data_IF_049256546658
#
_entry.id   IF_049256546658
#
_cell.length_a   1.000
_cell.length_b   1.000
_cell.length_c   1.000
_cell.angle_alpha   90.00
_cell.angle_beta   90.00
_cell.angle_gamma   90.00
#
_symmetry.space_group_name_H-M   'P 1'
#
loop_
_entity.id
_entity.type
_entity.pdbx_description
1 polymer ?
#
# COMPACT_ATOMS: atom_id res chain seq x y z
N UNK A 1 27.81 -9.11 -7.99
CA UNK A 1 26.95 -9.94 -7.77
C UNK A 1 26.00 -9.71 -6.47
N UNK A 2 24.80 -9.37 -6.89
CA UNK A 2 23.80 -9.48 -6.22
C UNK A 2 23.50 -10.84 -5.21
N UNK A 3 23.39 -10.60 -3.34
CA UNK A 3 23.03 -11.87 -3.38
C UNK A 3 21.54 -11.54 -2.60
N UNK A 4 20.97 -12.57 -2.42
CA UNK A 4 19.53 -12.94 -1.95
C UNK A 4 19.28 -13.64 -0.44
N UNK A 5 18.90 -13.47 0.27
CA UNK A 5 18.78 -14.31 1.62
C UNK A 5 17.24 -14.16 1.90
N UNK A 6 16.95 -15.26 1.91
CA UNK A 6 15.21 -15.07 2.54
C UNK A 6 15.44 -16.70 3.67
N UNK A 7 14.74 -16.16 5.07
CA UNK A 7 14.54 -17.26 6.05
C UNK A 7 13.10 -16.89 6.45
N UNK A 8 12.56 -18.22 6.41
CA UNK A 8 11.48 -18.61 7.07
C UNK A 8 10.69 -19.53 8.02
N UNK A 9 10.36 -19.42 9.11
CA UNK A 9 9.88 -20.11 10.22
C UNK A 9 8.56 -19.93 10.45
N UNK A 10 7.98 -20.94 10.71
CA UNK A 10 6.69 -21.18 10.91
C UNK A 10 6.34 -21.86 11.80
N UNK A 11 5.39 -21.68 12.41
CA UNK A 11 4.40 -23.04 13.38
C UNK A 11 3.11 -22.90 13.22
N UNK A 12 2.63 -24.24 13.12
CA UNK A 12 0.93 -24.29 12.65
C UNK A 12 0.61 -25.39 14.15
N UNK A 13 -0.66 -24.97 14.92
CA UNK A 13 -0.87 -26.10 16.01
C UNK A 13 -2.72 -26.13 15.97
N UNK A 14 -3.37 -27.45 16.22
CA UNK A 14 -4.49 -26.61 16.53
C UNK A 14 -4.99 -28.06 16.96
N UNK A 15 -6.25 -27.78 17.62
CA UNK A 15 -7.23 -29.25 17.99
C UNK A 15 -8.86 -28.41 17.43
N UNK A 16 -9.43 -29.28 18.05
CA UNK A 16 -10.75 -29.36 17.21
C UNK A 16 -11.26 -27.97 17.77
N UNK A 17 -11.57 -27.50 18.71
CA UNK A 17 -11.71 -25.92 19.28
C UNK A 17 -10.42 -24.55 19.00
N UNK A 18 -9.32 -25.23 18.54
CA UNK A 18 -8.09 -23.89 18.68
C UNK A 18 -7.20 -24.40 17.76
N UNK A 19 -6.87 -23.23 15.80
CA UNK A 19 -6.32 -23.33 15.20
C UNK A 19 -5.29 -22.03 15.50
N UNK A 20 -4.12 -22.09 15.30
CA UNK A 20 -3.17 -21.27 15.19
C UNK A 20 -1.60 -21.21 14.25
N UNK A 21 -1.68 -20.32 14.05
CA UNK A 21 -0.40 -20.09 12.79
C UNK A 21 -0.01 -19.34 12.94
N UNK A 22 1.81 -19.11 13.30
CA UNK A 22 2.53 -18.61 13.29
C UNK A 22 3.60 -18.18 12.34
N UNK A 23 4.18 -16.83 11.48
CA UNK A 23 5.36 -17.27 10.90
C UNK A 23 6.50 -15.94 11.33
N UNK A 24 7.66 -16.22 10.96
CA UNK A 24 8.45 -15.15 11.42
C UNK A 24 8.87 -15.53 9.65
N UNK A 25 9.31 -14.02 9.13
CA UNK A 25 10.26 -14.20 7.81
C UNK A 25 10.96 -12.72 7.95
N UNK A 26 12.43 -13.29 7.12
CA UNK A 26 13.45 -11.64 6.98
C UNK A 26 13.81 -12.27 5.48
N UNK A 27 13.90 -11.27 4.93
CA UNK A 27 14.37 -11.05 3.23
C UNK A 27 15.50 -10.02 3.16
N UNK A 28 16.31 -10.25 3.03
CA UNK A 28 17.71 -9.49 2.49
C UNK A 28 17.92 -9.71 1.08
N UNK A 29 18.14 -8.53 -0.03
CA UNK A 29 18.24 -8.93 -1.27
C UNK A 29 19.29 -7.41 -1.29
N UNK A 30 20.60 -7.62 -2.00
CA UNK A 30 21.31 -6.91 -2.14
C UNK A 30 21.35 -6.84 -3.65
N UNK A 31 21.05 -5.72 -4.33
CA UNK A 31 21.54 -5.37 -6.01
C UNK A 31 22.63 -5.30 -6.56
N UNK A 32 22.74 -5.73 -7.73
CA UNK A 32 23.55 -5.84 -8.56
C UNK A 32 24.51 -4.34 -8.50
N UNK A 33 23.92 -3.33 -8.52
CA UNK A 33 24.40 -2.03 -8.25
C UNK A 33 24.51 -1.94 -7.39
N UNK A 34 25.62 -1.02 -6.84
CA UNK A 34 25.64 -0.69 -5.25
C UNK A 34 24.84 0.86 -5.23
N UNK A 35 24.32 1.42 -4.21
CA UNK A 35 24.03 0.31 -3.09
C UNK A 35 22.64 0.52 -3.01
N UNK A 36 22.41 -0.30 -3.95
CA UNK A 36 20.67 -1.02 -4.30
C UNK A 36 20.70 -1.80 -2.78
N UNK A 37 19.85 -2.26 -2.31
CA UNK A 37 19.55 -3.11 -1.15
C UNK A 37 18.00 -3.19 -1.14
N UNK A 38 17.83 -4.21 -0.78
CA UNK A 38 16.20 -4.43 0.25
C UNK A 38 15.95 -5.29 1.10
N UNK A 39 15.16 -4.34 2.61
CA UNK A 39 15.56 -5.63 3.78
C UNK A 39 13.96 -5.54 4.34
N UNK A 40 13.85 -7.13 4.43
CA UNK A 40 12.14 -7.03 4.90
C UNK A 40 12.16 -8.18 6.34
N UNK A 41 11.32 -7.36 7.22
CA UNK A 41 10.75 -8.53 8.03
C UNK A 41 9.60 -8.62 8.18
N UNK A 42 9.05 -9.63 8.47
CA UNK A 42 7.79 -9.60 8.74
C UNK A 42 7.54 -10.77 9.86
N UNK A 43 6.01 -10.40 10.41
CA UNK A 43 5.64 -11.55 11.41
C UNK A 43 3.75 -11.51 11.29
N UNK A 44 3.61 -13.02 11.39
CA UNK A 44 1.99 -13.00 11.09
C UNK A 44 1.78 -13.84 11.89
N UNK A 45 0.42 -13.83 12.66
CA UNK A 45 -0.37 -14.54 13.61
C UNK A 45 -1.82 -14.57 13.02
N UNK A 46 -2.20 -16.27 12.88
CA UNK A 46 -3.37 -16.65 12.56
C UNK A 46 -3.97 -17.28 13.70
N UNK A 47 -5.56 -17.07 14.41
CA UNK A 47 -5.85 -17.86 15.41
C UNK A 47 -7.17 -18.11 15.35
N UNK A 48 -7.74 -18.94 14.88
CA UNK A 48 -9.45 -19.57 15.12
C UNK A 48 -9.66 -20.31 16.22
N UNK A 49 -10.48 -19.45 17.32
CA UNK A 49 -10.76 -20.28 18.03
C UNK A 49 -12.51 -20.56 18.64
N UNK A 50 -12.68 -21.70 19.06
CA UNK A 50 -13.99 -22.04 19.13
C UNK A 50 -14.40 -22.04 20.70
N UNK A 51 -14.21 -20.71 21.22
CA UNK A 51 -14.11 -20.81 22.58
C UNK A 51 -15.02 -21.22 23.46
N UNK A 52 -17.05 -21.21 22.76
CA UNK A 52 -18.06 -22.04 23.15
C UNK A 52 -19.12 -22.61 21.86
N UNK A 53 -19.78 -23.62 22.23
CA UNK A 53 -20.51 -23.51 21.36
C UNK A 53 -21.10 -22.74 20.52
N UNK A 54 -21.44 -21.36 21.23
CA UNK A 54 -21.88 -19.99 20.74
C UNK A 54 -21.00 -19.08 20.58
N UNK A 55 -20.17 -18.74 20.88
CA UNK A 55 -18.97 -17.97 20.35
C UNK A 55 -17.61 -18.86 19.80
N UNK A 56 -17.63 -17.80 18.33
CA UNK A 56 -16.10 -18.22 17.84
C UNK A 56 -15.40 -16.83 17.40
N UNK A 57 -13.98 -16.60 17.92
CA UNK A 57 -13.18 -15.67 17.43
C UNK A 57 -11.88 -15.95 16.66
N UNK A 58 -11.92 -15.22 15.60
CA UNK A 58 -10.99 -15.27 14.40
C UNK A 58 -10.30 -14.51 14.47
N UNK A 59 -8.67 -14.25 14.42
CA UNK A 59 -7.96 -13.52 14.20
C UNK A 59 -6.47 -13.58 13.33
N UNK A 60 -6.39 -12.37 12.37
CA UNK A 60 -5.18 -12.64 11.73
C UNK A 60 -4.77 -11.05 11.72
N UNK A 61 -3.22 -11.24 12.04
CA UNK A 61 -2.17 -10.19 12.30
C UNK A 61 -1.09 -10.24 11.59
N UNK A 62 -0.67 -9.06 11.15
CA UNK A 62 0.40 -9.56 9.92
C UNK A 62 1.29 -7.77 10.19
N UNK A 63 2.36 -7.90 10.52
CA UNK A 63 3.25 -7.19 10.81
C UNK A 63 4.24 -7.63 9.40
N UNK A 64 4.57 -6.11 8.80
CA UNK A 64 5.60 -5.78 7.84
C UNK A 64 6.67 -4.58 7.92
N UNK A 65 7.92 -4.85 7.99
CA UNK A 65 8.67 -3.72 8.23
C UNK A 65 10.09 -3.62 6.91
N UNK A 66 9.94 -2.90 5.95
CA UNK A 66 10.72 -2.89 4.42
C UNK A 66 12.00 -1.99 4.87
N UNK A 67 13.07 -2.09 4.68
CA UNK A 67 14.08 -0.84 4.23
C UNK A 67 14.38 -0.68 2.41
N UNK A 68 14.52 0.12 1.88
CA UNK A 68 14.98 0.13 0.51
C UNK A 68 15.71 1.33 0.59
N UNK A 69 17.09 0.85 -0.18
CA UNK A 69 18.37 1.87 -0.63
C UNK A 69 17.81 1.89 -2.24
N UNK A 70 17.90 2.60 -2.59
CA UNK A 70 17.56 3.00 -4.23
C UNK A 70 18.89 3.38 -4.49
N UNK A 71 19.45 2.64 -5.72
CA UNK A 71 20.62 3.94 -6.67
C UNK A 71 19.45 4.49 -7.30
N UNK A 72 20.25 5.76 -7.40
CA UNK A 72 20.05 6.81 -8.94
C UNK A 72 19.98 6.18 -10.14
N UNK A 73 19.16 5.30 -10.51
CA UNK A 73 19.14 4.60 -11.62
C UNK A 73 17.91 5.23 -12.60
N UNK A 74 18.35 5.55 -13.94
CA UNK A 74 17.07 5.84 -14.81
C UNK A 74 16.39 7.33 -14.70
N UNK A 75 17.64 8.43 -14.64
CA UNK A 75 17.67 9.48 -14.46
C UNK A 75 17.30 9.77 -16.31
N UNK A 76 15.66 9.97 -16.77
CA UNK A 76 15.76 10.34 -18.22
C UNK A 76 16.32 11.78 -18.09
N UNK A 77 16.53 12.13 -17.40
CA UNK A 77 17.48 14.00 -17.35
C UNK A 77 18.59 14.03 -17.98
N UNK A 78 19.13 14.65 -18.18
CA UNK A 78 20.36 14.78 -18.92
C UNK A 78 21.72 14.28 -18.35
N UNK A 79 21.82 13.46 -17.54
CA UNK A 79 22.75 13.18 -16.65
C UNK A 79 22.63 11.87 -16.63
N UNK A 80 21.69 11.10 -17.08
CA UNK A 80 21.82 9.73 -17.29
C UNK A 80 22.14 8.74 -15.59
N UNK A 81 21.64 7.87 -15.22
CA UNK A 81 21.90 7.31 -14.52
C UNK A 81 23.55 6.15 -14.11
N UNK A 82 23.56 5.88 -13.18
CA UNK A 82 24.88 5.02 -12.80
C UNK A 82 24.83 4.23 -13.83
N UNK A 83 23.95 3.22 -14.58
CA UNK A 83 24.21 2.10 -15.27
C UNK A 83 24.63 2.92 -16.71
N UNK A 84 24.03 3.91 -17.22
CA UNK A 84 23.82 4.66 -18.48
C UNK A 84 25.52 5.68 -18.38
N UNK A 85 25.73 6.02 -16.93
CA UNK A 85 26.84 6.77 -17.07
C UNK A 85 28.49 5.50 -16.78
N UNK A 86 27.96 4.29 -16.67
CA UNK A 86 28.87 3.32 -16.46
C UNK A 86 28.93 2.54 -17.87
N UNK A 87 28.30 2.49 -18.95
CA UNK A 87 28.12 2.29 -20.34
C UNK A 87 28.94 3.63 -21.36
N UNK A 88 28.84 4.85 -20.72
CA UNK A 88 29.07 5.72 -21.63
C UNK A 88 30.45 6.12 -20.81
N UNK A 89 30.91 5.81 -20.20
CA UNK A 89 32.37 6.17 -19.31
C UNK A 89 33.60 5.34 -20.56
N UNK A 90 34.69 6.13 -21.02
CA UNK A 90 35.75 5.59 -21.48
C UNK A 90 36.32 4.29 -20.70
N UNK A 91 36.91 3.63 -20.74
CA UNK A 91 37.33 2.63 -20.01
C UNK A 91 38.74 2.83 -19.45
N UNK A 92 39.78 3.87 -19.89
CA UNK A 92 40.86 4.21 -19.73
C UNK A 92 40.54 5.50 -18.68
N UNK A 93 39.30 6.02 -18.00
CA UNK A 93 38.91 6.93 -17.20
C UNK A 93 39.39 6.20 -15.61
N UNK A 94 39.80 6.97 -14.71
CA UNK A 94 39.75 6.33 -13.63
C UNK A 94 38.49 6.72 -12.87
N UNK A 95 38.11 6.00 -11.80
CA UNK A 95 37.25 5.99 -10.76
C UNK A 95 37.73 7.62 -10.26
N UNK A 96 38.30 7.62 -9.65
CA UNK A 96 39.22 8.82 -8.47
C UNK A 96 40.48 9.30 -9.34
N UNK A 97 40.80 10.47 -9.37
CA UNK A 97 41.48 11.53 -9.66
C UNK A 97 42.28 12.38 -8.74
N UNK A 98 43.55 12.88 -9.26
CA UNK A 98 44.01 13.47 -8.18
C UNK A 98 43.51 15.18 -7.86
N UNK A 99 43.03 15.42 -8.87
CA UNK A 99 43.28 16.70 -9.23
C UNK A 99 41.83 18.04 -9.21
N UNK A 100 41.17 16.71 -8.27
CA UNK A 100 39.52 17.41 -8.39
C UNK A 100 39.38 17.99 -6.78
N UNK A 101 39.98 19.49 -6.75
CA UNK A 101 40.00 20.57 -5.65
C UNK A 101 38.86 21.17 -5.60
N UNK A 102 37.67 19.78 -5.19
CA UNK A 102 35.93 20.23 -5.73
C UNK A 102 35.31 20.82 -4.34
N UNK A 103 35.67 21.03 -3.15
CA UNK A 103 35.48 20.59 -1.68
C UNK A 103 35.89 21.83 -0.60
N UNK A 104 34.89 22.24 -0.38
CA UNK A 104 35.30 23.30 0.74
C UNK A 104 36.16 22.75 1.81
N UNK A 105 37.31 23.70 1.68
CA UNK A 105 38.50 23.70 2.56
C UNK A 105 38.31 24.58 3.66
N UNK A 106 38.88 24.80 4.78
CA UNK A 106 39.20 25.95 5.62
C UNK A 106 39.89 26.37 5.18
N UNK A 107 40.36 27.70 5.86
CA UNK A 107 41.18 28.95 5.58
C UNK A 107 42.25 28.69 5.40
N UNK A 108 42.92 27.06 5.73
CA UNK A 108 44.33 26.71 5.90
C UNK A 108 44.60 25.38 4.61
N UNK A 109 43.13 25.56 3.46
CA UNK A 109 43.33 24.69 2.50
C UNK A 109 43.12 23.37 2.86
N UNK A 110 42.87 22.43 4.08
CA UNK A 110 42.53 21.35 4.62
C UNK A 110 41.11 21.08 4.35
N UNK A 111 40.60 19.79 3.51
CA UNK A 111 39.34 19.73 3.33
C UNK A 111 38.46 19.06 4.59
N UNK A 112 37.59 20.06 4.67
CA UNK A 112 36.35 19.65 5.99
C UNK A 112 35.75 18.97 5.52
N UNK A 113 35.52 17.79 6.38
CA UNK A 113 34.53 16.65 6.96
C UNK A 113 35.73 15.49 6.71
N UNK A 114 36.68 15.39 6.45
CA UNK A 114 37.86 14.05 6.54
C UNK A 114 37.28 13.45 4.53
N UNK A 115 37.32 14.14 3.92
CA UNK A 115 37.29 14.53 2.62
C UNK A 115 38.56 14.27 2.21
N UNK A 116 38.89 13.31 1.06
CA UNK A 116 40.41 13.24 0.89
C UNK A 116 40.66 13.90 -0.59
N UNK A 117 41.74 13.93 -1.22
CA UNK A 117 41.83 14.35 -2.69
C UNK A 117 41.78 13.39 -3.59
N UNK A 118 40.71 13.68 -4.28
CA UNK A 118 41.34 12.82 -5.71
C UNK A 118 39.85 11.66 -5.43
N UNK A 119 38.78 11.69 -5.08
CA UNK A 119 37.80 10.72 -4.70
C UNK A 119 36.99 10.68 -5.79
N UNK A 120 36.65 11.76 -6.81
CA UNK A 120 36.04 10.85 -8.06
C UNK A 120 36.11 11.88 -9.06
N UNK A 121 36.77 11.08 -10.64
CA UNK A 121 37.77 11.60 -11.74
C UNK A 121 36.11 12.66 -12.49
N UNK A 122 36.39 13.35 -12.63
CA UNK A 122 35.40 14.09 -13.54
C UNK A 122 35.50 13.16 -15.30
N UNK A 123 34.25 13.57 -16.02
CA UNK A 123 34.52 12.85 -17.22
C UNK A 123 34.57 14.03 -18.08
N UNK A 124 35.69 13.87 -18.98
CA UNK A 124 36.13 15.46 -19.67
C UNK A 124 35.46 15.56 -20.75
N UNK A 125 35.02 14.35 -21.55
CA UNK A 125 34.34 13.98 -22.33
C UNK A 125 32.59 14.26 -22.96
N UNK A 126 31.88 15.02 -22.13
CA UNK A 126 30.77 15.18 -22.10
C UNK A 126 29.96 16.13 -21.02
N UNK A 127 29.35 17.15 -21.27
CA UNK A 127 28.90 17.59 -20.99
C UNK A 127 27.44 17.35 -19.81
N UNK A 128 27.44 16.38 -18.99
CA UNK A 128 26.57 15.95 -18.45
C UNK A 128 26.62 14.52 -17.76
N UNK A 129 27.32 13.98 -18.59
CA UNK A 129 27.51 12.14 -17.78
C UNK A 129 28.83 12.55 -16.58
N UNK A 130 28.47 11.85 -15.41
CA UNK A 130 28.71 11.88 -14.67
C UNK A 130 29.71 10.91 -14.47
N UNK A 131 30.79 10.52 -13.72
CA UNK A 131 31.37 9.27 -13.24
C UNK A 131 30.83 8.25 -12.29
N UNK A 132 30.31 7.10 -12.72
CA UNK A 132 29.42 5.76 -12.56
C UNK A 132 29.77 5.89 -10.57
N UNK A 133 30.76 5.78 -10.57
CA UNK A 133 31.59 5.45 -8.63
C UNK A 133 30.56 7.10 -8.14
N UNK A 134 30.81 7.95 -8.64
CA UNK A 134 30.54 9.37 -8.41
C UNK A 134 28.96 8.91 -7.93
N UNK A 135 28.12 8.65 -9.05
CA UNK A 135 26.56 8.26 -9.09
C UNK A 135 26.24 7.69 -7.82
N UNK A 136 27.10 6.36 -7.78
CA UNK A 136 26.58 5.29 -6.72
C UNK A 136 26.97 6.19 -5.50
N UNK A 137 27.67 7.38 -5.12
CA UNK A 137 28.07 7.92 -3.83
C UNK A 137 27.26 9.20 -3.58
N UNK A 138 26.63 10.22 -4.75
CA UNK A 138 26.56 11.25 -4.57
C UNK A 138 25.17 11.31 -3.82
N UNK A 139 24.32 10.33 -4.17
CA UNK A 139 22.40 10.43 -4.02
C UNK A 139 22.14 9.04 -2.43
N UNK A 140 21.46 9.86 -1.59
CA UNK A 140 20.79 8.36 -0.88
C UNK A 140 19.25 8.78 -0.76
N UNK A 141 18.77 7.81 -1.76
CA UNK A 141 17.35 7.17 -1.37
C UNK A 141 16.77 6.30 -1.10
N UNK A 142 16.46 6.60 0.37
CA UNK A 142 16.05 5.28 1.08
C UNK A 142 14.37 5.69 1.76
N UNK A 143 13.80 4.67 1.66
CA UNK A 143 12.56 4.19 2.09
C UNK A 143 12.50 3.03 3.08
N UNK A 144 11.97 3.66 4.34
CA UNK A 144 11.66 2.58 5.03
C UNK A 144 9.88 2.64 5.22
N UNK A 145 9.48 0.79 4.86
CA UNK A 145 7.60 1.31 5.21
C UNK A 145 8.00 0.37 6.31
N UNK A 146 6.73 0.47 7.18
CA UNK A 146 6.19 -0.35 7.78
C UNK A 146 4.53 -0.70 7.51
N UNK A 147 3.88 -1.59 7.60
CA UNK A 147 2.17 -2.51 7.54
C UNK A 147 1.91 -2.75 8.27
N UNK A 148 1.16 -2.66 8.98
CA UNK A 148 -0.10 -3.74 9.86
C UNK A 148 -1.17 -3.98 9.18
N UNK A 149 -1.79 -5.26 9.12
CA UNK A 149 -3.11 -5.87 8.40
C UNK A 149 -3.33 -6.09 9.56
N UNK A 150 -4.35 -6.14 10.13
CA UNK A 150 -5.76 -7.23 10.94
C UNK A 150 -6.66 -7.10 10.86
N UNK A 151 -7.17 -8.08 11.10
CA UNK A 151 -8.87 -8.61 10.86
C UNK A 151 -9.36 -9.51 12.21
N UNK A 152 -10.14 -8.66 13.01
CA UNK A 152 -10.78 -9.64 14.16
C UNK A 152 -12.24 -9.92 13.96
N UNK A 153 -12.70 -10.98 13.88
CA UNK A 153 -13.84 -11.14 13.84
C UNK A 153 -14.51 -12.26 15.07
N UNK A 154 -15.67 -11.93 15.43
CA UNK A 154 -16.54 -12.55 16.14
C UNK A 154 -17.70 -13.09 15.76
N UNK A 155 -18.15 -14.93 15.73
CA UNK A 155 -19.09 -14.73 15.43
C UNK A 155 -20.08 -16.20 16.78
N UNK A 156 -21.29 -15.17 17.20
CA UNK A 156 -22.04 -15.77 18.19
C UNK A 156 -23.17 -15.99 17.14
N UNK A 157 -23.54 -17.41 17.66
CA UNK A 157 -24.81 -18.34 17.20
C UNK A 157 -25.93 -18.43 18.66
N UNK A 158 -26.68 -16.86 18.34
CA UNK A 158 -27.94 -16.78 19.00
C UNK A 158 -28.47 -18.14 19.14
N UNK A 159 -29.21 -18.40 18.08
CA UNK A 159 -29.47 -19.81 18.28
C UNK A 159 -28.91 -20.58 17.13
N UNK A 160 -29.48 -21.72 16.99
CA UNK A 160 -28.91 -22.73 16.28
C UNK A 160 -29.54 -22.20 14.58
N UNK A 161 -29.66 -21.22 14.38
CA UNK A 161 -30.32 -20.79 13.25
C UNK A 161 -29.97 -19.37 13.04
N UNK A 162 -29.99 -18.55 13.74
CA UNK A 162 -29.30 -16.92 14.07
C UNK A 162 -28.16 -17.00 14.35
N UNK A 163 -27.36 -16.33 13.53
CA UNK A 163 -25.74 -16.54 13.98
C UNK A 163 -25.55 -14.69 13.81
N UNK A 164 -24.81 -14.22 14.27
CA UNK A 164 -24.14 -12.61 14.44
C UNK A 164 -22.60 -12.93 14.06
N UNK A 165 -22.43 -12.12 13.34
CA UNK A 165 -20.94 -11.80 13.06
C UNK A 165 -20.82 -10.30 12.92
N UNK A 166 -19.73 -10.03 13.96
CA UNK A 166 -19.03 -8.50 13.86
C UNK A 166 -17.57 -8.79 13.58
N UNK A 167 -17.08 -8.21 12.41
CA UNK A 167 -15.61 -8.12 12.23
C UNK A 167 -15.08 -6.31 12.33
N UNK A 168 -13.85 -6.37 12.71
CA UNK A 168 -12.75 -5.06 12.96
C UNK A 168 -11.52 -5.56 11.72
N UNK A 169 -11.31 -4.63 10.90
CA UNK A 169 -10.14 -4.50 9.82
C UNK A 169 -9.13 -3.83 9.74
N UNK A 170 -8.34 -3.57 9.95
CA UNK A 170 -7.42 -2.23 10.21
C UNK A 170 -6.36 -2.87 8.34
N UNK A 171 -5.76 -2.01 7.99
CA UNK A 171 -4.46 -1.59 7.09
C UNK A 171 -4.08 -0.63 7.38
N UNK A 172 -3.07 -0.61 7.88
CA UNK A 172 -1.83 0.74 8.34
C UNK A 172 -0.57 0.64 8.52
N UNK A 173 -0.68 1.34 6.63
CA UNK A 173 1.06 1.57 6.37
C UNK A 173 1.73 3.39 6.75
N UNK A 174 2.61 2.94 7.25
CA UNK A 174 3.58 4.38 7.14
C UNK A 174 4.45 4.13 6.45
N UNK A 175 4.90 5.34 5.50
CA UNK A 175 6.01 5.12 4.75
C UNK A 175 6.66 6.73 4.82
N UNK A 176 8.15 6.37 5.04
CA UNK A 176 9.39 7.69 4.85
C UNK A 176 10.18 7.37 3.81
N UNK A 177 10.22 8.41 2.33
CA UNK A 177 11.40 8.60 1.91
C UNK A 177 12.01 9.67 2.23
N UNK A 178 13.18 9.32 2.16
CA UNK A 178 14.55 10.22 2.13
C UNK A 178 15.40 10.26 1.35
N UNK A 179 15.39 11.57 0.73
CA UNK A 179 16.60 11.66 -0.49
C UNK A 179 17.25 13.08 -0.27
N UNK A 180 18.70 12.49 -0.38
CA UNK A 180 19.55 13.46 0.36
C UNK A 180 20.76 13.72 -1.30
N UNK A 181 20.88 14.83 -1.88
CA UNK A 181 22.20 14.57 -2.95
C UNK A 181 23.33 15.38 -2.01
N UNK A 182 24.56 15.10 -2.36
CA UNK A 182 25.60 15.49 -1.52
C UNK A 182 26.14 16.67 -2.30
N UNK A 183 26.34 18.03 -1.44
CA UNK A 183 26.97 19.29 -2.64
C UNK A 183 28.10 18.93 -3.38
N UNK A 184 28.81 18.29 -2.63
CA UNK A 184 30.22 18.11 -3.45
C UNK A 184 30.83 16.61 -4.14
N UNK A 185 29.48 15.99 -3.72
CA UNK A 185 30.22 14.50 -4.02
C UNK A 185 30.07 14.06 -6.01
N UNK A 186 29.33 15.86 -6.54
CA UNK A 186 28.99 15.52 -7.88
C UNK A 186 28.69 17.33 -8.42
N UNK A 187 29.23 17.28 -9.97
CA UNK A 187 29.11 18.33 -10.53
C UNK A 187 27.26 18.38 -10.44
N UNK A 188 26.93 18.16 -10.67
CA UNK A 188 25.37 18.43 -10.05
C UNK A 188 24.85 19.26 -9.10
N UNK A 189 25.72 18.13 -7.96
CA UNK A 189 25.05 18.58 -6.86
C UNK A 189 26.32 20.26 -6.12
N UNK A 190 27.14 20.36 -6.54
CA UNK A 190 27.68 21.34 -6.97
C UNK A 190 26.99 22.39 -6.73
N UNK A 191 26.09 22.56 -8.51
CA UNK A 191 25.46 23.52 -9.21
C UNK A 191 24.07 23.86 -8.39
N UNK A 192 23.52 22.58 -7.49
CA UNK A 192 22.74 22.71 -6.85
C UNK A 192 22.67 23.35 -5.14
N UNK A 193 23.97 23.34 -5.33
CA UNK A 193 24.54 23.38 -3.57
C UNK A 193 23.74 22.24 -2.67
N UNK A 194 24.02 20.67 -3.05
CA UNK A 194 22.85 20.11 -2.12
C UNK A 194 21.63 20.32 -2.77
N UNK A 195 21.02 18.80 -2.47
CA UNK A 195 19.24 19.09 -2.65
C UNK A 195 18.84 18.15 -2.11
N UNK A 196 17.61 18.06 -1.37
CA UNK A 196 16.74 16.81 -0.71
C UNK A 196 15.71 16.92 -0.68
N UNK A 197 14.94 16.02 -0.39
CA UNK A 197 13.77 15.41 0.31
C UNK A 197 13.21 14.46 1.02
N UNK A 198 12.14 14.99 1.93
CA UNK A 198 11.42 13.87 3.07
C UNK A 198 10.38 14.15 2.79
N UNK A 199 9.56 12.73 2.55
CA UNK A 199 8.23 12.06 2.08
C UNK A 199 7.76 11.27 3.22
N UNK A 200 6.72 11.70 4.20
CA UNK A 200 6.24 10.67 5.43
C UNK A 200 4.94 10.57 4.75
N UNK A 201 4.35 9.33 4.43
CA UNK A 201 3.37 9.01 3.78
C UNK A 201 2.47 8.24 4.88
N UNK A 202 1.23 8.25 5.09
CA UNK A 202 0.16 7.31 6.40
C UNK A 202 -0.47 7.30 5.34
N UNK A 203 -0.84 5.80 5.40
CA UNK A 203 -2.12 5.42 5.06
C UNK A 203 -3.02 4.08 5.79
N UNK A 204 -4.44 4.62 6.08
CA UNK A 204 -5.20 3.88 6.91
C UNK A 204 -6.31 3.61 6.11
N UNK A 205 -6.80 2.31 6.30
CA UNK A 205 -7.87 1.46 5.93
C UNK A 205 -8.98 0.79 7.16
N UNK A 206 -9.42 1.95 7.21
CA UNK A 206 -10.66 0.71 8.42
C UNK A 206 -12.10 0.42 8.53
N UNK A 207 -12.59 -0.80 8.48
CA UNK A 207 -13.90 -1.53 8.15
C UNK A 207 -13.99 -1.84 9.23
N UNK A 208 -15.23 -1.78 10.12
CA UNK A 208 -16.30 -2.46 10.91
C UNK A 208 -17.43 -3.18 9.65
N UNK A 209 -17.85 -4.06 9.71
CA UNK A 209 -18.98 -5.09 9.68
C UNK A 209 -19.60 -5.57 10.56
N UNK A 210 -20.91 -5.64 10.63
CA UNK A 210 -22.10 -6.69 11.34
C UNK A 210 -23.16 -7.23 10.84
N UNK A 211 -22.99 -8.04 10.29
CA UNK A 211 -24.14 -8.81 10.25
C UNK A 211 -24.87 -9.70 11.02
N UNK A 212 -26.14 -10.21 10.39
CA UNK A 212 -27.51 -11.09 11.53
C UNK A 212 -27.46 -11.89 10.41
N UNK A 213 -27.01 -13.46 10.28
CA UNK A 213 -27.70 -14.43 9.27
C UNK A 213 -28.47 -14.89 10.03
N UNK A 214 -29.72 -15.51 9.27
CA UNK A 214 -30.94 -16.21 9.63
C UNK A 214 -31.11 -17.44 8.58
N UNK A 215 -31.22 -18.95 9.00
CA UNK A 215 -31.22 -19.80 8.04
C UNK A 215 -32.45 -20.54 8.51
N UNK A 216 -33.58 -21.30 7.82
CA UNK A 216 -34.64 -21.98 8.31
C UNK A 216 -34.90 -22.94 7.01
N UNK A 217 -34.86 -24.16 7.39
CA UNK A 217 -35.26 -25.23 6.40
C UNK A 217 -36.34 -25.68 7.10
N UNK A 218 -37.34 -26.25 6.19
CA UNK A 218 -38.57 -26.62 6.74
C UNK A 218 -39.15 -27.46 5.24
N UNK A 219 -38.77 -29.03 5.30
CA UNK A 219 -39.14 -29.64 3.97
C UNK A 219 -38.57 -29.74 3.00
N UNK A 220 -39.35 -28.88 1.93
CA UNK A 220 -38.81 -28.73 0.90
C UNK A 220 -38.53 -27.27 0.74
N UNK A 221 -38.79 -26.29 1.75
CA UNK A 221 -38.25 -24.48 2.28
C UNK A 221 -37.26 -24.60 2.58
N UNK A 222 -36.18 -23.92 1.81
CA UNK A 222 -34.91 -23.45 2.25
C UNK A 222 -34.96 -21.97 2.19
N UNK A 223 -34.75 -21.30 3.64
CA UNK A 223 -35.08 -19.98 3.65
C UNK A 223 -33.32 -19.17 4.35
N UNK A 224 -32.94 -18.36 3.79
CA UNK A 224 -31.64 -17.53 3.89
C UNK A 224 -31.81 -16.21 4.25
N UNK A 225 -31.81 -15.52 4.96
CA UNK A 225 -31.74 -13.99 5.30
C UNK A 225 -30.35 -13.53 6.08
N UNK A 226 -30.14 -12.08 5.28
CA UNK A 226 -29.49 -11.84 6.04
C UNK A 226 -29.49 -10.01 6.13
N UNK A 227 -29.47 -9.22 6.83
CA UNK A 227 -29.23 -8.09 7.11
C UNK A 227 -27.79 -7.46 7.97
N UNK A 228 -27.62 -6.51 7.43
CA UNK A 228 -26.19 -5.74 8.08
C UNK A 228 -25.64 -4.32 7.44
N UNK A 229 -24.72 -3.77 8.32
CA UNK A 229 -24.39 -2.61 8.19
C UNK A 229 -22.66 -2.41 8.06
N UNK A 230 -22.09 -1.96 7.53
CA UNK A 230 -20.71 -1.62 7.19
C UNK A 230 -20.20 -0.08 7.19
N UNK A 231 -19.22 0.14 8.26
CA UNK A 231 -18.26 1.36 8.52
C UNK A 231 -17.18 1.17 7.52
N UNK A 232 -16.84 2.20 6.74
CA UNK A 232 -15.62 2.08 6.03
C UNK A 232 -14.83 3.57 6.01
N UNK A 233 -13.67 3.68 6.69
CA UNK A 233 -13.09 4.88 6.96
C UNK A 233 -11.81 4.47 5.95
N UNK A 234 -11.29 5.71 5.27
CA UNK A 234 -10.12 5.66 4.06
C UNK A 234 -9.48 6.96 5.05
N UNK A 235 -8.34 6.93 5.32
CA UNK A 235 -7.55 8.23 5.30
C UNK A 235 -5.82 8.47 4.49
N UNK A 236 -5.55 9.17 3.92
CA UNK A 236 -4.24 9.69 3.17
C UNK A 236 -3.76 10.77 3.81
N UNK A 237 -2.88 10.44 4.52
CA UNK A 237 -1.58 11.69 4.65
C UNK A 237 -0.32 11.80 4.17
N UNK A 238 -0.30 12.69 4.05
CA UNK A 238 1.52 12.85 3.64
C UNK A 238 2.00 14.28 4.00
N UNK A 239 2.64 14.23 4.31
CA UNK A 239 3.80 15.50 4.23
C UNK A 239 5.20 15.17 3.73
N UNK A 240 5.61 16.33 3.13
CA UNK A 240 6.52 16.41 1.99
C UNK A 240 7.35 17.52 2.20
N UNK A 241 8.49 17.42 2.56
CA UNK A 241 9.42 18.43 2.49
C UNK A 241 10.46 18.51 1.31
N UNK A 242 11.03 19.49 1.05
CA UNK A 242 11.81 19.80 -0.08
C UNK A 242 13.05 21.37 -0.05
N UNK A 243 14.33 20.95 -0.51
CA UNK A 243 14.89 21.75 -0.83
C UNK A 243 16.06 21.76 -1.63
N UNK A 244 16.90 22.89 -1.51
CA UNK A 244 18.60 23.23 -1.72
C UNK A 244 19.61 24.19 -1.20
N UNK A 245 20.33 24.15 -1.71
CA UNK A 245 21.07 25.88 -1.35
C UNK A 245 21.06 25.56 0.76
N UNK A 246 21.56 24.52 0.76
CA UNK A 246 22.09 23.90 1.94
C UNK A 246 23.16 25.12 2.81
N UNK A 247 23.02 25.49 3.68
CA UNK A 247 23.88 26.37 4.26
C UNK A 247 24.89 25.59 5.49
N UNK A 248 24.72 24.27 5.61
CA UNK A 248 26.13 23.28 6.12
C UNK A 248 26.21 22.44 5.11
N UNK A 249 27.80 23.16 4.99
CA UNK A 249 28.42 22.41 3.74
C UNK A 249 29.01 20.90 4.26
N UNK A 250 28.54 20.43 5.36
CA UNK A 250 29.00 19.35 5.92
C UNK A 250 27.80 18.35 6.32
N UNK A 251 26.36 18.78 6.06
CA UNK A 251 25.07 18.00 5.75
C UNK A 251 25.45 16.73 5.06
N UNK A 252 24.90 15.64 5.76
CA UNK A 252 25.20 14.46 4.97
C UNK A 252 23.88 13.95 5.19
N UNK A 253 22.73 14.36 5.06
CA UNK A 253 21.51 14.12 5.08
C UNK A 253 20.64 15.76 5.01
N UNK A 254 19.19 15.16 4.56
CA UNK A 254 18.46 16.26 4.01
C UNK A 254 17.63 16.54 5.56
N UNK A 255 17.71 18.33 5.62
CA UNK A 255 17.25 19.22 7.09
C UNK A 255 16.38 20.07 6.64
N UNK A 256 15.16 20.15 7.01
CA UNK A 256 14.06 21.05 6.31
C UNK A 256 14.32 22.53 7.22
N UNK A 257 14.29 23.38 6.80
CA UNK A 257 15.05 24.88 6.77
C UNK A 257 14.06 25.65 6.45
N UNK A 258 13.07 26.30 7.47
CA UNK A 258 11.90 26.95 6.99
C UNK A 258 12.33 28.31 6.85
N UNK A 259 13.06 28.65 6.96
CA UNK A 259 13.79 30.26 6.95
C UNK A 259 14.60 30.54 5.84
N UNK A 260 15.67 29.08 4.64
CA UNK A 260 15.71 29.28 3.50
C UNK A 260 14.81 28.88 2.70
N UNK A 261 14.93 30.37 1.83
CA UNK A 261 14.00 30.16 0.58
C UNK A 261 13.64 29.35 -0.52
N UNK A 262 15.02 28.23 -0.41
CA UNK A 262 15.39 27.39 -1.50
C UNK A 262 14.40 26.02 -0.74
N UNK A 263 13.76 26.30 0.77
CA UNK A 263 12.96 25.12 0.73
C UNK A 263 11.91 25.30 0.69
N UNK A 264 10.89 24.11 1.28
CA UNK A 264 9.24 24.42 0.99
C UNK A 264 8.83 23.07 1.38
N UNK A 265 7.39 23.23 1.95
CA UNK A 265 6.58 22.31 2.45
C UNK A 265 5.25 21.83 1.94
N UNK A 266 4.52 21.21 1.84
CA UNK A 266 3.20 20.56 1.08
C UNK A 266 2.78 19.39 1.87
N UNK A 267 1.59 19.61 3.09
CA UNK A 267 0.84 18.84 3.44
C UNK A 267 -0.44 18.73 2.85
N UNK A 268 -0.82 17.39 3.15
CA UNK A 268 -2.12 16.91 2.21
C UNK A 268 -2.78 15.56 3.27
N UNK A 269 -3.68 15.70 3.17
CA UNK A 269 -4.92 15.09 4.26
C UNK A 269 -5.98 14.72 3.55
N UNK A 270 -6.32 13.77 3.24
CA UNK A 270 -8.20 13.39 2.91
C UNK A 270 -8.97 12.08 3.66
N UNK A 271 -9.69 12.42 4.10
CA UNK A 271 -10.81 11.64 4.78
C UNK A 271 -11.64 10.72 4.14
N UNK A 272 -11.80 9.45 3.40
CA UNK A 272 -13.58 9.42 3.18
C UNK A 272 -14.18 8.28 3.93
N UNK A 273 -15.35 8.20 4.25
CA UNK A 273 -16.15 7.78 4.99
C UNK A 273 -17.27 6.71 4.25
N UNK A 274 -17.52 5.73 4.26
CA UNK A 274 -18.94 5.22 3.67
C UNK A 274 -19.67 4.34 4.80
N UNK A 275 -20.47 4.81 4.74
CA UNK A 275 -22.05 4.11 5.53
C UNK A 275 -22.73 2.68 4.65
N UNK A 276 -23.11 1.89 5.25
CA UNK A 276 -23.85 0.96 4.33
C UNK A 276 -24.68 0.15 4.68
N UNK A 277 -25.99 0.17 4.43
CA UNK A 277 -26.72 -1.01 4.97
C UNK A 277 -26.95 -1.95 3.94
N UNK A 278 -27.40 -3.15 4.16
CA UNK A 278 -27.35 -4.13 3.57
C UNK A 278 -27.96 -5.15 3.54
N UNK A 279 -29.17 -5.73 2.84
CA UNK A 279 -29.73 -7.17 3.53
C UNK A 279 -29.96 -7.92 1.95
N UNK A 280 -29.85 -9.55 2.49
CA UNK A 280 -30.39 -10.65 1.05
C UNK A 280 -31.65 -11.37 1.83
N UNK A 281 -32.22 -11.73 1.02
CA UNK A 281 -32.93 -12.72 1.03
C UNK A 281 -33.12 -13.83 -0.17
N UNK A 282 -32.40 -15.43 0.49
CA UNK A 282 -32.55 -16.13 -0.75
C UNK A 282 -33.63 -17.38 -0.28
N UNK A 283 -34.22 -17.85 -1.40
CA UNK A 283 -35.24 -18.58 -1.03
C UNK A 283 -35.07 -20.00 -2.05
N UNK A 284 -35.29 -20.82 -1.91
CA UNK A 284 -34.86 -22.41 -2.08
C UNK A 284 -36.31 -23.38 -1.88
N UNK A 285 -36.90 -23.64 -3.37
CA UNK A 285 -38.06 -24.50 -3.04
C UNK A 285 -37.54 -25.62 -3.87
N UNK A 286 -37.61 -26.92 -3.14
CA UNK A 286 -37.06 -28.37 -3.36
C UNK A 286 -35.96 -28.49 -3.97
N UNK A 287 -34.59 -27.73 -3.63
CA UNK A 287 -33.61 -27.34 -4.66
C UNK A 287 -33.74 -27.20 -5.84
N UNK A 288 -34.82 -26.97 -6.29
CA UNK A 288 -34.91 -27.11 -7.60
C UNK A 288 -35.02 -25.50 -8.32
N UNK A 289 -35.74 -24.58 -7.80
CA UNK A 289 -36.32 -23.22 -8.02
C UNK A 289 -35.77 -22.25 -6.91
N UNK A 290 -34.96 -21.04 -6.94
CA UNK A 290 -34.11 -20.46 -6.37
C UNK A 290 -34.50 -19.02 -6.94
N UNK A 291 -34.49 -17.70 -5.58
CA UNK A 291 -35.17 -16.57 -6.07
C UNK A 291 -34.29 -15.71 -4.83
N UNK A 292 -33.36 -14.77 -5.31
CA UNK A 292 -32.73 -14.13 -4.33
C UNK A 292 -32.58 -12.60 -4.47
N UNK A 293 -33.58 -11.86 -3.62
CA UNK A 293 -33.23 -10.76 -3.62
C UNK A 293 -31.89 -10.02 -2.92
N UNK A 294 -31.60 -8.78 -3.42
CA UNK A 294 -30.41 -8.18 -2.65
C UNK A 294 -31.02 -6.62 -2.88
N UNK A 295 -30.38 -6.35 -1.55
CA UNK A 295 -30.44 -4.22 -1.34
C UNK A 295 -29.32 -3.65 -0.77
N UNK A 296 -28.80 -2.96 -1.07
CA UNK A 296 -27.74 -2.16 -0.47
C UNK A 296 -28.06 -0.46 -1.22
N UNK A 297 -27.87 -0.21 0.57
CA UNK A 297 -27.85 1.59 0.50
C UNK A 297 -26.77 1.96 0.92
N UNK A 298 -25.82 2.58 0.25
CA UNK A 298 -24.97 3.38 0.52
C UNK A 298 -24.78 4.62 0.46
N UNK A 299 -24.23 5.56 1.76
CA UNK A 299 -23.62 6.59 2.11
C UNK A 299 -22.13 7.43 1.77
N UNK A 300 -21.79 7.91 1.35
CA UNK A 300 -20.39 8.71 0.80
C UNK A 300 -20.26 9.64 1.28
N UNK A 301 -18.88 10.18 2.19
CA UNK A 301 -18.68 11.47 2.31
C UNK A 301 -18.03 12.44 1.16
N UNK A 302 -17.76 11.46 0.29
CA UNK A 302 -17.38 12.17 -1.33
C UNK A 302 -18.37 12.96 -1.78
N UNK A 303 -19.34 12.73 -1.96
CA UNK A 303 -20.77 13.22 -2.28
C UNK A 303 -21.57 14.17 -1.29
N UNK A 304 -21.97 15.25 -2.33
CA UNK A 304 -23.01 16.73 -1.48
C UNK A 304 -23.71 15.89 -0.29
N UNK A 305 -23.75 16.16 0.62
CA UNK A 305 -24.61 15.72 1.82
C UNK A 305 -26.10 15.51 1.43
N UNK A 306 -27.04 16.35 0.87
CA UNK A 306 -28.86 16.18 -0.08
C UNK A 306 -28.02 14.82 -0.52
N UNK A 307 -26.85 14.28 -1.46
CA UNK A 307 -27.41 13.21 -2.78
C UNK A 307 -26.33 12.35 -2.21
N UNK A 308 -25.74 11.90 -0.81
CA UNK A 308 -24.99 10.90 -0.52
C UNK A 308 -25.19 9.59 -0.77
N UNK A 309 -26.31 9.49 -0.36
CA UNK A 309 -27.04 8.27 -0.14
C UNK A 309 -27.50 7.62 -1.36
N UNK A 310 -27.29 6.48 -1.82
CA UNK A 310 -27.71 5.75 -2.97
C UNK A 310 -28.17 4.22 -2.95
N UNK A 311 -29.49 3.89 -3.62
CA UNK A 311 -29.83 2.60 -3.41
C UNK A 311 -29.94 1.46 -4.73
N UNK A 312 -29.13 0.44 -4.07
CA UNK A 312 -29.06 -0.70 -5.33
C UNK A 312 -29.53 -1.59 -5.00
N UNK A 313 -30.55 -2.10 -5.57
CA UNK A 313 -31.53 -3.32 -6.04
C UNK A 313 -30.99 -4.54 -6.77
N UNK A 314 -30.68 -5.12 -6.62
CA UNK A 314 -30.86 -6.72 -7.48
C UNK A 314 -31.49 -7.99 -6.58
N UNK A 315 -32.21 -8.17 -7.99
CA UNK A 315 -33.15 -9.81 -8.05
C UNK A 315 -32.42 -10.74 -9.06
N UNK A 316 -32.46 -11.68 -8.53
CA UNK A 316 -32.00 -13.37 -8.94
C UNK A 316 -32.91 -14.11 -9.24
N UNK A 317 -33.31 -15.10 -10.00
CA UNK A 317 -33.80 -16.64 -10.10
C UNK A 317 -32.85 -17.61 -10.76
N UNK A 318 -32.74 -18.93 -10.00
CA UNK A 318 -32.63 -20.01 -11.15
C UNK A 318 -33.56 -20.95 -10.88
N UNK A 319 -33.33 -21.93 -11.92
CA UNK A 319 -34.07 -23.62 -12.42
C UNK A 319 -33.24 -24.11 -12.44
N UNK A 320 -33.16 -25.12 -11.44
CA UNK A 320 -32.25 -26.17 -11.90
C UNK A 320 -32.99 -27.70 -12.13
N UNK A 321 -32.91 -27.93 -13.73
CA UNK A 321 -33.65 -28.34 -14.47
C UNK A 321 -33.49 -29.90 -13.95
N UNK A 322 -32.05 -30.32 -13.79
CA UNK A 322 -31.44 -31.59 -13.54
C UNK A 322 -32.46 -32.03 -12.03
N UNK A 323 -32.70 -31.32 -11.29
CA UNK A 323 -33.49 -31.82 -9.90
C UNK A 323 -34.98 -32.30 -10.33
N UNK A 324 -35.43 -31.46 -11.90
CA UNK A 324 -36.79 -32.20 -11.79
C UNK A 324 -37.20 -34.08 -11.95
N UNK A 325 -38.25 -34.12 -12.14
CA UNK A 325 -38.34 -35.57 -11.90
C UNK A 325 -38.04 -36.57 -13.39
N UNK A 326 -38.28 -35.52 -14.49
CA UNK A 326 -38.62 -36.16 -15.92
C UNK A 326 -36.80 -36.07 -15.87
N UNK A 327 -35.92 -35.43 -15.22
CA UNK A 327 -34.30 -35.23 -15.93
C UNK A 327 -33.57 -36.19 -14.45
N UNK A 328 -34.21 -36.59 -13.51
CA UNK A 328 -33.63 -36.60 -12.14
C UNK A 328 -32.42 -38.47 -12.40
N UNK A 329 -33.05 -38.79 -13.31
CA UNK A 329 -32.19 -40.18 -13.20
C UNK A 329 -31.52 -40.75 -14.58
N UNK A 330 -31.05 -39.21 -15.33
CA UNK A 330 -30.53 -39.06 -16.55
C UNK A 330 -29.14 -39.22 -16.21
N UNK A 331 -28.47 -40.85 -17.05
CA UNK A 331 -26.60 -40.80 -16.54
C UNK A 331 -25.84 -39.95 -17.41
N UNK A 332 -26.53 -39.08 -18.22
CA UNK A 332 -25.81 -39.04 -19.32
C UNK A 332 -25.35 -36.90 -18.65
N UNK A 333 -26.67 -36.33 -18.12
CA UNK A 333 -26.53 -35.26 -17.88
C UNK A 333 -26.94 -35.01 -16.38
N UNK A 334 -25.38 -34.88 -16.16
CA UNK A 334 -24.81 -34.53 -14.15
C UNK A 334 -25.56 -33.27 -13.52
N UNK A 335 -25.72 -32.06 -14.52
CA UNK A 335 -26.33 -30.82 -13.81
C UNK A 335 -26.90 -30.03 -15.20
N UNK A 336 -28.08 -29.44 -15.04
CA UNK A 336 -28.12 -28.41 -16.38
C UNK A 336 -29.09 -27.61 -15.17
N UNK A 337 -28.88 -25.83 -15.60
CA UNK A 337 -29.40 -25.10 -14.47
C UNK A 337 -29.64 -23.86 -15.47
N UNK A 338 -30.56 -23.48 -15.51
CA UNK A 338 -30.78 -21.68 -15.92
C UNK A 338 -31.12 -20.73 -14.95
N UNK A 339 -30.03 -20.42 -14.85
CA UNK A 339 -30.48 -18.62 -14.09
C UNK A 339 -30.08 -17.23 -15.00
N UNK A 340 -31.02 -16.28 -14.16
CA UNK A 340 -31.00 -15.22 -14.67
C UNK A 340 -31.05 -13.75 -13.28
N UNK A 341 -30.35 -12.74 -13.32
CA UNK A 341 -30.54 -11.39 -12.58
C UNK A 341 -30.43 -10.25 -13.48
N UNK A 342 -31.07 -9.59 -12.88
CA UNK A 342 -31.02 -7.94 -13.03
C UNK A 342 -30.74 -7.16 -11.42
N UNK A 343 -29.64 -6.47 -11.84
CA UNK A 343 -29.21 -5.12 -10.40
C UNK A 343 -29.06 -3.91 -11.16
N UNK A 344 -29.26 -3.16 -9.66
CA UNK A 344 -28.31 -1.69 -10.11
C UNK A 344 -27.23 -1.17 -9.23
N UNK A 345 -26.18 -0.78 -9.80
CA UNK A 345 -24.67 -0.66 -9.05
C UNK A 345 -23.98 0.58 -9.25
N UNK A 346 -24.07 0.95 -8.14
CA UNK A 346 -22.92 2.52 -8.49
C UNK A 346 -21.37 2.75 -8.29
N UNK A 347 -20.43 3.41 -8.33
CA UNK A 347 -19.32 3.54 -8.18
C UNK A 347 -19.18 4.56 -8.26
N UNK A 348 -18.07 5.31 -6.89
CA UNK A 348 -17.80 6.34 -6.24
C UNK A 348 -16.42 6.71 -6.29
N UNK A 349 -15.42 5.53 -7.25
CA UNK A 349 -14.00 5.42 -6.71
C UNK A 349 -13.28 6.59 -7.88
N UNK A 350 -14.07 6.75 -8.46
CA UNK A 350 -13.25 8.39 -9.30
C UNK A 350 -13.68 9.44 -8.84
N UNK A 351 -14.29 9.57 -7.99
CA UNK A 351 -14.62 10.83 -7.25
C UNK A 351 -13.46 11.66 -5.96
N UNK A 352 -12.92 12.12 -6.50
CA UNK A 352 -11.83 12.36 -5.38
C UNK A 352 -12.47 13.02 -3.83
N UNK A 353 -12.11 12.67 -2.79
CA UNK A 353 -12.64 13.31 -1.62
C UNK A 353 -12.75 14.78 -1.51
N UNK A 354 -14.10 15.05 -1.14
CA UNK A 354 -14.10 16.71 -0.85
C UNK A 354 -14.75 17.49 -2.49
N UNK A 355 -14.63 16.50 -3.39
CA UNK A 355 -14.68 16.70 -4.58
C UNK A 355 -16.39 17.68 -4.97
N UNK A 356 -17.16 17.25 -3.89
CA UNK A 356 -18.80 18.57 -3.47
C UNK A 356 -18.05 19.72 -3.39
N UNK A 357 -17.20 19.67 -2.81
CA UNK A 357 -16.73 21.49 -2.35
C UNK A 357 -16.26 22.70 -3.46
N UNK A 358 -17.06 23.46 -3.64
CA UNK A 358 -16.27 24.35 -4.77
C UNK A 358 -15.00 25.31 -4.18
N UNK A 359 -14.13 24.45 -4.39
CA UNK A 359 -12.41 25.02 -4.32
C UNK A 359 -12.50 25.85 -5.15
N UNK A 360 -12.28 26.84 -5.14
CA UNK A 360 -12.03 28.31 -5.74
C UNK A 360 -10.24 27.89 -5.73
N UNK A 361 -9.57 27.74 -6.50
CA UNK A 361 -8.24 28.09 -6.57
C UNK A 361 -8.00 29.57 -6.84
N UNK A 362 -7.37 29.53 -5.35
CA UNK A 362 -6.74 31.19 -6.26
C UNK A 362 -5.76 31.32 -6.48
N UNK A 363 -5.65 31.94 -8.00
CA UNK A 363 -4.71 32.12 -8.92
C UNK A 363 -4.02 32.74 -8.35
N UNK A 364 -2.82 32.73 -7.91
CA UNK A 364 -1.16 33.50 -7.20
C UNK A 364 -1.52 34.89 -7.81
N UNK A 365 -2.36 35.09 -9.21
CA UNK A 365 -1.85 36.10 -10.02
C UNK A 365 -3.14 37.25 -9.82
N UNK A 366 -3.78 37.18 -8.79
CA UNK A 366 -5.03 38.07 -8.64
C UNK A 366 -4.60 39.69 -7.64
#
# INVERSE_FOLDING_TARGET
TGFDQNYNVNYAFGNENVRAYTALGYQNVQGVVSPSDFARTSAKVNLDAKITDWLKVTSSLNYMNTSLNNTADNNAGAQGGVILSALTTPTFMPAYGSEVKIRPTDGSGNYLNGYKDGQFALNPFTGGWENPVSFMNRESDKTKTQRFLSNLGIDVNILKNLVWKSSVSLDYITSRNEKFLDPYRSEWGRQQKGSGSKNDFTFQDFNFENTLNYTLKSGVHDLGLLGGFQMHERMNSGQYYWGSQFADPMQSSFVYDKTNPAHGEVFRKTISRDLSYFGRVVYTLDNKYTVMAVFRENGSSSLHPDKRWGFFPGVSASWNISNENFLKDNSTLSEFKIRGGWGKTGNVSGIPAYAYYNLERLNKDG
#
